data_IF_988525744569
#
_entry.id   IF_988525744569
#
_cell.length_a   1.000
_cell.length_b   1.000
_cell.length_c   1.000
_cell.angle_alpha   90.00
_cell.angle_beta   90.00
_cell.angle_gamma   90.00
#
_symmetry.space_group_name_H-M   'P 1'
#
loop_
_entity.id
_entity.type
_entity.pdbx_description
1 polymer ?
#
# COMPACT_ATOMS: atom_id res chain seq x y z
N UNK A 1 38.36 -15.14 11.42
CA UNK A 1 37.95 -16.19 10.87
C UNK A 1 36.18 -16.52 10.03
N UNK A 2 36.87 -17.30 8.82
CA UNK A 2 35.30 -16.92 7.59
C UNK A 2 34.92 -18.34 6.90
N UNK A 3 33.64 -18.79 7.50
CA UNK A 3 33.38 -20.21 7.33
C UNK A 3 32.87 -20.26 5.86
N UNK A 4 34.18 -21.65 5.51
CA UNK A 4 34.25 -21.74 3.82
C UNK A 4 33.73 -22.85 3.53
N UNK A 5 32.70 -23.29 4.31
CA UNK A 5 32.24 -25.13 4.10
C UNK A 5 30.97 -24.84 2.99
N UNK A 6 30.88 -25.53 2.21
CA UNK A 6 29.82 -25.21 1.27
C UNK A 6 28.59 -25.85 1.63
N UNK A 7 27.69 -25.28 1.88
CA UNK A 7 26.38 -25.43 2.19
C UNK A 7 25.25 -26.51 1.34
N UNK A 8 26.19 -27.68 2.62
CA UNK A 8 25.33 -28.85 2.25
C UNK A 8 23.72 -29.05 2.76
N UNK A 9 22.94 -29.67 1.72
CA UNK A 9 21.29 -29.99 2.52
C UNK A 9 21.51 -31.13 3.51
N UNK A 10 21.19 -30.86 4.48
CA UNK A 10 21.18 -31.99 5.45
C UNK A 10 19.94 -32.34 5.69
N UNK A 11 19.89 -33.75 5.17
CA UNK A 11 18.25 -34.57 4.89
C UNK A 11 17.86 -34.71 6.57
N UNK A 12 18.41 -34.66 7.58
CA UNK A 12 17.77 -34.10 9.00
C UNK A 12 17.68 -33.22 9.69
N UNK A 13 18.16 -32.00 8.42
CA UNK A 13 17.54 -30.83 8.85
C UNK A 13 15.80 -30.57 8.94
N UNK A 14 15.48 -30.62 10.03
CA UNK A 14 13.25 -30.17 9.76
C UNK A 14 13.26 -28.62 9.64
N UNK A 15 13.27 -28.40 8.59
CA UNK A 15 13.08 -26.93 8.43
C UNK A 15 11.61 -26.40 8.70
N UNK A 16 11.36 -25.60 9.50
CA UNK A 16 10.16 -24.94 9.98
C UNK A 16 9.07 -25.24 8.33
N UNK A 17 7.95 -25.98 8.26
CA UNK A 17 7.16 -25.67 6.93
C UNK A 17 6.30 -24.70 7.00
N UNK A 18 7.26 -23.61 6.18
CA UNK A 18 6.36 -22.21 6.37
C UNK A 18 6.84 -21.31 7.45
N UNK A 19 6.11 -20.19 7.60
CA UNK A 19 6.16 -19.26 8.18
C UNK A 19 5.32 -19.71 9.71
N UNK A 20 5.64 -19.49 10.86
CA UNK A 20 5.40 -20.17 11.18
C UNK A 20 3.92 -19.38 12.09
N UNK A 21 2.60 -20.06 11.69
CA UNK A 21 1.27 -18.86 11.15
C UNK A 21 1.14 -19.42 12.64
N UNK A 22 1.25 -19.81 13.37
CA UNK A 22 1.26 -20.57 15.04
C UNK A 22 2.36 -18.92 15.74
N UNK A 23 2.87 -18.59 15.32
CA UNK A 23 3.12 -17.31 16.18
C UNK A 23 2.30 -16.40 15.40
N UNK A 24 1.33 -16.57 14.39
CA UNK A 24 0.81 -15.40 14.05
C UNK A 24 -0.78 -14.83 14.51
N UNK A 25 -0.99 -16.37 15.19
CA UNK A 25 -2.12 -16.18 15.96
C UNK A 25 -2.37 -17.10 17.04
N UNK A 26 -1.04 -17.30 17.61
CA UNK A 26 -1.13 -17.67 19.08
C UNK A 26 0.34 -17.01 19.92
N UNK A 27 0.26 -15.89 19.78
CA UNK A 27 1.71 -15.09 20.45
C UNK A 27 2.12 -15.21 22.03
N UNK A 28 1.16 -15.54 22.33
CA UNK A 28 0.78 -15.50 23.98
C UNK A 28 1.93 -16.94 24.22
N UNK A 29 1.70 -18.18 23.41
CA UNK A 29 2.47 -19.22 23.76
C UNK A 29 4.19 -18.93 23.52
N UNK A 30 4.49 -17.87 22.87
CA UNK A 30 6.18 -17.62 22.61
C UNK A 30 6.43 -16.42 23.33
N UNK A 31 5.15 -15.73 24.17
CA UNK A 31 6.04 -14.83 24.98
C UNK A 31 6.18 -13.66 24.18
N UNK A 32 5.58 -13.34 22.81
CA UNK A 32 5.14 -12.35 21.75
C UNK A 32 4.22 -11.54 21.98
N UNK A 33 4.60 -9.78 21.91
CA UNK A 33 3.81 -9.32 21.59
C UNK A 33 3.55 -8.81 20.57
N UNK A 34 1.66 -8.11 20.14
CA UNK A 34 1.92 -7.96 18.99
C UNK A 34 1.64 -6.52 18.99
N UNK A 35 1.96 -5.48 17.78
CA UNK A 35 2.50 -4.40 17.24
C UNK A 35 1.76 -3.94 16.27
N UNK A 36 0.17 -4.92 16.22
CA UNK A 36 -0.34 -3.96 14.68
C UNK A 36 -1.33 -3.06 15.22
N UNK A 37 -0.79 -1.88 14.05
CA UNK A 37 -1.67 -1.04 14.46
C UNK A 37 -3.05 -0.83 13.70
N UNK A 38 -3.89 -1.09 14.13
CA UNK A 38 -5.44 -1.18 13.82
C UNK A 38 -5.68 0.26 13.22
N UNK A 39 -5.79 0.03 11.82
CA UNK A 39 -5.97 1.55 11.05
C UNK A 39 -7.51 1.25 10.55
N UNK A 40 -8.52 2.13 11.27
CA UNK A 40 -9.95 2.06 10.33
C UNK A 40 -9.55 2.67 9.25
N UNK A 41 -10.65 2.26 8.05
CA UNK A 41 -10.95 2.45 6.96
C UNK A 41 -11.00 4.33 6.46
N UNK A 42 -11.68 4.69 7.40
CA UNK A 42 -11.92 6.39 7.65
C UNK A 42 -10.99 6.77 7.54
N UNK A 43 -9.39 6.87 8.32
CA UNK A 43 -7.83 7.07 8.47
C UNK A 43 -7.33 6.82 7.29
N UNK A 44 -7.56 5.53 7.08
CA UNK A 44 -6.51 5.25 5.55
C UNK A 44 -7.10 6.33 4.45
N UNK A 45 -8.61 6.50 4.31
CA UNK A 45 -9.07 7.76 3.48
C UNK A 45 -8.69 9.02 3.41
N UNK A 46 -8.51 9.43 4.52
CA UNK A 46 -7.49 10.62 5.01
C UNK A 46 -6.34 10.96 4.61
N UNK A 47 -5.54 9.90 5.15
CA UNK A 47 -3.98 9.37 4.85
C UNK A 47 -3.89 9.56 3.14
N UNK A 48 -5.01 8.57 2.32
CA UNK A 48 -4.94 8.51 1.01
C UNK A 48 -5.13 10.05 0.51
N UNK A 49 -5.83 11.03 0.97
CA UNK A 49 -6.40 12.48 0.68
C UNK A 49 -4.92 13.37 0.45
N UNK A 50 -4.57 13.43 1.89
CA UNK A 50 -3.64 14.02 2.29
C UNK A 50 -2.33 13.81 1.40
N UNK A 51 -2.16 12.35 1.13
CA UNK A 51 -0.84 11.66 0.38
C UNK A 51 -0.80 11.29 -0.85
N UNK A 52 -1.73 11.34 -1.27
CA UNK A 52 -2.27 10.80 -2.58
C UNK A 52 -3.09 10.98 -3.38
N UNK A 53 -3.40 12.79 -3.85
CA UNK A 53 -3.71 13.58 -4.08
C UNK A 53 -3.93 13.24 -5.71
N UNK A 54 -5.66 12.82 -6.09
CA UNK A 54 -5.41 12.02 -7.36
C UNK A 54 -5.35 12.94 -8.80
N UNK A 55 -5.39 14.11 -8.85
CA UNK A 55 -4.65 15.01 -9.77
C UNK A 55 -3.04 14.94 -9.75
N UNK A 56 -2.28 14.35 -8.78
CA UNK A 56 -0.78 14.25 -9.11
C UNK A 56 -0.16 13.42 -9.91
N UNK A 57 0.59 13.74 -11.09
CA UNK A 57 1.30 12.80 -12.48
C UNK A 57 1.41 11.60 -12.53
N UNK A 58 2.06 11.41 -10.66
CA UNK A 58 2.43 9.93 -10.44
C UNK A 58 1.49 9.10 -10.56
N UNK A 59 0.32 9.31 -10.24
CA UNK A 59 -0.64 8.46 -10.08
C UNK A 59 -1.55 8.33 -11.74
N UNK A 60 -1.39 9.08 -12.49
CA UNK A 60 -1.28 9.63 -14.13
C UNK A 60 -0.88 7.94 -15.00
N UNK A 61 -0.79 6.38 -14.15
CA UNK A 61 -0.43 4.95 -14.63
C UNK A 61 -0.56 4.87 -16.18
N UNK A 62 -1.22 6.17 -16.59
CA UNK A 62 -1.13 5.48 -18.17
C UNK A 62 -1.70 6.99 -19.04
N UNK A 63 -0.67 6.92 -20.22
CA UNK A 63 -0.57 8.65 -20.88
C UNK A 63 -2.12 8.45 -21.76
N UNK A 64 -3.35 9.59 -21.29
CA UNK A 64 -4.40 9.99 -21.82
C UNK A 64 -4.75 9.78 -23.38
N UNK A 65 -3.15 9.89 -24.31
CA UNK A 65 -3.41 9.58 -25.84
C UNK A 65 -3.69 8.35 -25.54
N UNK A 66 -3.10 7.15 -25.02
CA UNK A 66 -3.08 6.02 -25.39
C UNK A 66 -4.63 5.51 -24.44
N UNK A 67 -4.97 6.04 -23.03
CA UNK A 67 -6.03 5.40 -22.96
C UNK A 67 -7.05 5.46 -24.02
N UNK A 68 -7.29 6.70 -24.82
CA UNK A 68 -8.32 6.58 -25.78
C UNK A 68 -7.79 5.52 -26.88
N UNK A 69 -7.15 5.25 -27.12
CA UNK A 69 -7.25 4.35 -28.11
C UNK A 69 -7.24 2.80 -27.91
N UNK A 70 -6.73 2.43 -26.62
CA UNK A 70 -7.15 1.11 -26.38
C UNK A 70 -8.84 1.10 -25.69
N UNK A 71 -9.15 2.57 -25.25
CA UNK A 71 -11.10 2.02 -25.55
C UNK A 71 -11.37 1.98 -26.96
N UNK A 72 -10.67 2.99 -28.06
CA UNK A 72 -11.69 2.28 -28.82
C UNK A 72 -11.35 0.68 -29.96
N UNK A 73 -9.73 -0.14 -29.67
CA UNK A 73 -10.24 -1.17 -29.91
C UNK A 73 -10.61 -1.98 -28.67
N UNK A 74 -11.14 -1.71 -27.60
CA UNK A 74 -11.46 -3.02 -26.77
C UNK A 74 -12.88 -2.67 -27.10
N UNK A 75 -13.53 -1.71 -27.53
CA UNK A 75 -14.95 -1.44 -28.37
C UNK A 75 -15.00 -2.02 -29.32
N UNK A 76 -14.31 -2.05 -30.52
CA UNK A 76 -14.01 -3.20 -31.85
C UNK A 76 -13.92 -4.48 -31.30
N UNK A 77 -13.35 -4.86 -30.14
CA UNK A 77 -13.39 -6.34 -29.84
C UNK A 77 -14.45 -6.74 -29.50
N UNK A 78 -15.36 -5.77 -29.23
CA UNK A 78 -17.02 -6.13 -28.43
C UNK A 78 -17.25 -5.84 -26.99
N UNK A 79 -16.03 -5.16 -26.48
CA UNK A 79 -15.70 -4.95 -24.67
C UNK A 79 -16.57 -5.89 -24.11
N UNK A 80 -15.69 -7.10 -24.28
CA UNK A 80 -15.60 -8.44 -23.43
C UNK A 80 -15.51 -8.66 -22.05
N UNK A 81 -16.41 -8.54 -21.22
CA UNK A 81 -16.23 -8.80 -19.91
C UNK A 81 -14.82 -9.26 -19.18
N UNK A 82 -14.24 -8.59 -18.56
CA UNK A 82 -13.12 -9.21 -18.51
C UNK A 82 -12.95 -9.76 -16.77
N UNK A 83 -12.88 -11.37 -16.84
CA UNK A 83 -13.05 -12.36 -15.92
C UNK A 83 -11.75 -12.64 -15.96
N UNK A 84 -10.86 -13.75 -14.84
CA UNK A 84 -10.28 -14.85 -14.90
C UNK A 84 -9.56 -15.32 -15.76
N UNK A 85 -10.50 -15.85 -16.37
CA UNK A 85 -10.59 -16.55 -17.50
C UNK A 85 -9.95 -16.35 -19.15
N UNK A 86 -11.09 -15.22 -18.89
CA UNK A 86 -10.91 -14.30 -20.17
C UNK A 86 -10.03 -13.15 -20.37
N UNK A 87 -9.57 -12.99 -19.28
CA UNK A 87 -8.19 -11.84 -19.42
C UNK A 87 -7.10 -11.75 -20.10
N UNK A 88 -6.65 -12.84 -20.24
CA UNK A 88 -5.18 -13.32 -20.81
C UNK A 88 -5.98 -13.05 -22.66
N UNK A 89 -6.95 -13.99 -22.81
CA UNK A 89 -7.48 -13.75 -24.10
C UNK A 89 -7.45 -12.39 -24.93
N UNK A 90 -8.48 -11.10 -23.81
CA UNK A 90 -8.58 -10.29 -23.94
C UNK A 90 -7.42 -9.22 -24.35
N UNK A 91 -6.25 -9.43 -23.44
CA UNK A 91 -4.92 -8.77 -23.49
C UNK A 91 -3.99 -9.54 -24.82
N UNK A 92 -4.10 -10.56 -25.31
CA UNK A 92 -3.64 -10.85 -26.30
C UNK A 92 -4.35 -10.09 -27.67
N UNK A 93 -5.69 -10.08 -27.32
CA UNK A 93 -6.38 -9.48 -28.79
C UNK A 93 -6.37 -7.86 -28.92
N UNK A 94 -6.03 -7.36 -27.87
CA UNK A 94 -5.78 -5.74 -27.39
C UNK A 94 -4.14 -5.99 -28.29
N UNK A 95 -3.25 -6.39 -28.45
CA UNK A 95 -1.87 -6.41 -28.00
C UNK A 95 -1.95 -6.95 -29.32
N UNK A 96 -2.63 -7.88 -30.08
CA UNK A 96 -2.00 -7.97 -31.37
C UNK A 96 -2.93 -6.91 -32.39
N UNK A 97 -4.10 -5.90 -31.91
CA UNK A 97 -4.58 -5.13 -32.67
C UNK A 97 -3.75 -3.54 -31.97
N UNK A 98 -2.93 -3.84 -31.19
CA UNK A 98 -2.26 -2.15 -30.90
C UNK A 98 -0.86 -2.41 -31.61
N UNK A 99 0.07 -3.79 -32.02
CA UNK A 99 0.93 -3.58 -32.45
C UNK A 99 1.81 -3.41 -33.85
N UNK A 100 0.43 -3.13 -34.12
CA UNK A 100 0.57 -2.62 -35.73
C UNK A 100 0.70 -0.63 -35.84
N UNK A 101 0.01 -0.22 -34.66
CA UNK A 101 -0.32 1.77 -34.72
C UNK A 101 0.71 2.25 -34.39
N UNK A 102 1.30 2.82 -35.52
CA UNK A 102 2.65 3.92 -35.56
C UNK A 102 2.38 5.39 -34.47
N UNK A 103 0.69 5.47 -34.03
CA UNK A 103 0.55 6.62 -33.57
C UNK A 103 0.65 6.19 -31.61
N UNK A 104 0.90 5.26 -31.72
CA UNK A 104 0.76 4.84 -30.03
C UNK A 104 2.61 4.61 -30.08
N UNK A 105 2.94 4.29 -30.47
CA UNK A 105 4.72 4.41 -30.24
C UNK A 105 5.21 5.83 -30.68
N UNK A 106 5.07 6.74 -31.01
CA UNK A 106 4.58 8.01 -31.07
C UNK A 106 4.18 8.78 -29.64
N UNK A 107 3.52 8.40 -29.51
CA UNK A 107 2.63 9.33 -27.84
C UNK A 107 3.67 8.28 -26.87
N UNK A 108 3.51 6.99 -27.19
CA UNK A 108 5.01 6.20 -25.76
C UNK A 108 6.06 6.71 -25.62
N UNK A 109 6.66 7.57 -26.93
CA UNK A 109 7.66 7.90 -26.89
C UNK A 109 7.93 9.31 -25.79
N UNK A 110 6.44 10.13 -26.49
CA UNK A 110 6.36 11.21 -25.57
C UNK A 110 6.59 11.80 -24.57
N UNK A 111 5.82 10.04 -23.49
CA UNK A 111 5.66 9.85 -22.50
C UNK A 111 6.98 9.95 -21.52
N UNK A 112 8.22 9.41 -21.70
CA UNK A 112 9.53 9.17 -21.66
C UNK A 112 10.00 11.20 -21.09
N UNK A 113 10.33 11.91 -21.72
CA UNK A 113 10.37 13.20 -21.63
C UNK A 113 9.25 13.47 -20.02
N UNK A 114 7.96 12.81 -19.72
CA UNK A 114 7.27 13.55 -18.83
C UNK A 114 7.41 12.56 -17.19
N UNK A 115 7.73 10.98 -17.77
CA UNK A 115 8.19 10.55 -17.02
C UNK A 115 9.53 10.59 -16.47
N UNK A 116 10.24 11.52 -16.59
CA UNK A 116 12.17 12.01 -16.12
C UNK A 116 11.27 13.46 -15.87
N UNK A 117 10.45 14.04 -15.57
CA UNK A 117 10.16 15.02 -15.02
C UNK A 117 9.14 14.85 -13.64
N UNK A 118 8.53 13.66 -13.50
CA UNK A 118 7.99 13.13 -11.97
C UNK A 118 9.18 12.97 -11.61
N UNK A 119 9.84 11.56 -11.93
CA UNK A 119 10.93 11.08 -11.24
C UNK A 119 12.00 12.11 -10.42
N UNK A 120 12.36 13.12 -10.56
CA UNK A 120 12.54 14.27 -10.60
C UNK A 120 11.89 15.58 -9.48
N UNK A 121 11.16 15.30 -9.19
CA UNK A 121 9.51 16.04 -8.81
C UNK A 121 9.38 15.90 -7.39
N UNK A 122 9.90 16.78 -6.43
CA UNK A 122 9.26 16.21 -5.02
C UNK A 122 7.82 16.40 -4.49
N UNK A 123 7.35 14.89 -4.29
CA UNK A 123 6.07 16.12 -3.44
C UNK A 123 6.55 16.23 -1.75
N UNK A 124 5.71 17.88 -1.82
CA UNK A 124 6.03 18.01 -0.97
C UNK A 124 5.04 17.69 0.45
N UNK A 125 5.24 17.12 1.06
CA UNK A 125 4.15 16.15 2.00
C UNK A 125 3.61 17.03 2.90
N UNK A 126 2.12 17.68 3.31
CA UNK A 126 1.81 18.84 4.27
C UNK A 126 2.71 18.03 5.50
N UNK A 127 3.42 18.62 6.41
CA UNK A 127 4.09 18.36 7.61
C UNK A 127 2.46 18.30 7.95
N UNK A 128 1.87 17.29 8.44
CA UNK A 128 1.42 17.27 10.05
C UNK A 128 1.57 18.05 11.02
N UNK A 129 0.74 19.26 11.26
CA UNK A 129 0.79 20.43 12.27
C UNK A 129 1.66 19.56 13.71
N UNK A 130 2.38 19.07 13.97
CA UNK A 130 2.75 18.71 15.12
C UNK A 130 2.15 20.00 15.90
N UNK A 131 0.61 19.62 16.83
CA UNK A 131 0.55 20.59 17.92
C UNK A 131 1.42 20.38 19.10
N UNK A 132 2.18 21.53 18.70
CA UNK A 132 2.81 21.85 19.87
C UNK A 132 2.54 21.82 21.08
N UNK A 133 2.42 21.38 22.13
CA UNK A 133 1.97 21.30 22.97
C UNK A 133 2.63 22.46 23.73
N UNK A 134 1.93 23.73 23.78
CA UNK A 134 2.15 24.75 24.67
C UNK A 134 1.57 25.03 25.76
N UNK A 135 1.31 24.46 27.01
CA UNK A 135 1.47 25.16 27.76
C UNK A 135 1.38 24.10 29.29
N UNK A 136 2.30 24.42 30.72
CA UNK A 136 1.80 23.79 31.53
C UNK A 136 3.41 24.07 33.00
N UNK A 137 3.74 25.23 32.95
CA UNK A 137 4.45 25.79 34.02
C UNK A 137 4.22 24.80 35.00
N UNK A 138 5.34 24.76 36.04
CA UNK A 138 5.13 23.50 36.99
C UNK A 138 5.14 24.78 38.44
N UNK A 139 3.95 23.59 39.10
CA UNK A 139 3.67 24.81 40.44
C UNK A 139 3.48 22.95 41.28
N UNK A 140 3.65 23.06 42.66
CA UNK A 140 3.54 21.82 43.11
C UNK A 140 2.73 21.50 44.29
N UNK A 141 2.40 20.13 45.23
CA UNK A 141 1.25 20.01 45.78
C UNK A 141 -0.10 20.03 46.26
N UNK A 142 -0.43 19.24 46.89
CA UNK A 142 -2.04 18.64 47.55
C UNK A 142 -2.79 18.21 46.79
N UNK A 143 -2.92 17.08 46.91
CA UNK A 143 -4.53 16.24 47.21
C UNK A 143 -4.46 15.26 48.63
N UNK A 144 -5.14 15.87 49.39
CA UNK A 144 -5.82 14.77 50.49
C UNK A 144 -6.95 14.63 50.21
N UNK A 145 -7.49 13.25 50.86
CA UNK A 145 -8.19 12.83 50.89
C UNK A 145 -10.02 12.37 50.24
N UNK A 146 -10.10 11.20 49.91
CA UNK A 146 -11.38 10.41 50.01
C UNK A 146 -12.71 11.12 49.11
N UNK A 147 -13.59 10.58 48.76
CA UNK A 147 -14.80 9.69 49.14
C UNK A 147 -15.48 9.22 47.76
N UNK A 148 -15.59 7.57 47.65
CA UNK A 148 -17.21 6.95 47.56
C UNK A 148 -17.95 7.22 46.17
N UNK A 149 -17.48 6.22 45.58
CA UNK A 149 -19.49 5.20 45.15
C UNK A 149 -18.90 4.66 44.13
N UNK A 150 -19.07 3.35 44.94
CA UNK A 150 -20.42 2.53 45.15
C UNK A 150 -20.75 1.81 43.54
N UNK A 151 -20.09 0.55 43.52
CA UNK A 151 -21.07 -0.15 42.67
C UNK A 151 -22.12 -1.32 42.99
N UNK A 152 -23.64 -1.03 43.31
CA UNK A 152 -24.23 -2.27 43.70
C UNK A 152 -24.26 -3.16 42.38
N UNK A 153 -25.13 -3.99 42.75
CA UNK A 153 -25.16 -5.14 42.87
C UNK A 153 -26.33 -5.25 41.29
N UNK A 154 -26.27 -6.61 40.35
CA UNK A 154 -27.71 -7.48 39.98
C UNK A 154 -27.27 -8.30 38.91
N UNK A 155 -27.33 -9.41 38.52
CA UNK A 155 -27.49 -10.60 39.18
C UNK A 155 -27.43 -12.17 38.70
#
# INVERSE_FOLDING_TARGET
MHNTSILQANKNKILPLGWPEHILYHLDRFGVRSYKVLILKVEFGEAEKLYMPTDHPVFQLMPQDFDIQIMIVYEEIGQLRVTTQSFWQIYLQLQDALAGSKDLRESLASQEEWEIRICHEHMDLENSVRESDEDGNGEEEEEEDVNVMQEVEDL
#
